data_IF_878371295507
#
_entry.id   IF_878371295507
#
_cell.length_a   1.000
_cell.length_b   1.000
_cell.length_c   1.000
_cell.angle_alpha   90.00
_cell.angle_beta   90.00
_cell.angle_gamma   90.00
#
_symmetry.space_group_name_H-M   'P 1'
#
loop_
_entity.id
_entity.type
_entity.pdbx_description
1 polymer ?
#
# COMPACT_ATOMS: atom_id res chain seq x y z
N UNK A 1 -33.04 -15.36 -25.07
CA UNK A 1 -33.04 -16.03 -24.46
C UNK A 1 -31.67 -15.44 -23.83
N UNK A 2 -32.20 -14.43 -22.53
CA UNK A 2 -31.44 -13.76 -22.12
C UNK A 2 -30.78 -14.87 -20.74
N UNK A 3 -29.35 -14.81 -20.45
CA UNK A 3 -28.86 -15.42 -19.35
C UNK A 3 -29.17 -15.10 -18.08
N UNK A 4 -29.44 -15.47 -17.26
CA UNK A 4 -30.51 -15.51 -15.81
C UNK A 4 -28.71 -15.35 -14.59
N UNK A 5 -28.32 -14.50 -14.89
CA UNK A 5 -27.15 -14.43 -13.34
C UNK A 5 -28.24 -14.65 -11.83
N UNK A 6 -28.06 -15.28 -11.61
CA UNK A 6 -28.41 -16.33 -10.44
C UNK A 6 -27.84 -15.37 -9.28
N UNK A 7 -28.46 -14.70 -8.06
CA UNK A 7 -27.76 -13.84 -6.89
C UNK A 7 -27.00 -15.09 -6.23
N UNK A 8 -26.26 -15.77 -6.35
CA UNK A 8 -25.98 -17.23 -5.51
C UNK A 8 -24.43 -17.28 -5.92
N UNK A 9 -23.54 -16.31 -7.23
CA UNK A 9 -22.01 -16.44 -6.94
C UNK A 9 -21.62 -14.91 -7.18
N UNK A 10 -21.58 -14.83 -5.35
CA UNK A 10 -20.60 -13.77 -5.50
C UNK A 10 -20.30 -13.50 -3.74
N UNK A 11 -19.66 -14.56 -3.31
CA UNK A 11 -18.44 -15.12 -2.36
C UNK A 11 -17.71 -14.50 -2.27
N UNK A 12 -17.25 -12.83 -2.34
CA UNK A 12 -16.11 -12.22 -2.16
C UNK A 12 -15.88 -12.84 -0.41
N UNK A 13 -15.06 -13.40 -0.47
CA UNK A 13 -14.63 -13.84 0.90
C UNK A 13 -14.13 -12.76 1.89
N UNK A 14 -14.74 -11.78 2.46
CA UNK A 14 -14.06 -10.98 3.61
C UNK A 14 -13.34 -11.33 4.45
N UNK A 15 -12.15 -11.35 4.02
CA UNK A 15 -11.05 -12.12 4.92
C UNK A 15 -10.99 -11.16 6.65
N UNK A 16 -11.46 -11.96 7.30
CA UNK A 16 -11.73 -11.35 8.59
C UNK A 16 -10.44 -11.12 9.12
N UNK A 17 -9.53 -10.02 8.21
CA UNK A 17 -8.31 -9.11 8.97
C UNK A 17 -8.73 -7.69 9.46
N UNK A 18 -8.29 -8.24 10.91
CA UNK A 18 -8.81 -6.95 11.93
C UNK A 18 -8.19 -5.74 11.76
N UNK A 19 -8.96 -4.81 11.30
CA UNK A 19 -8.73 -3.34 10.48
C UNK A 19 -7.85 -2.88 11.51
N UNK A 20 -6.74 -2.56 10.95
CA UNK A 20 -6.11 -1.05 11.86
C UNK A 20 -6.20 0.25 11.97
N UNK A 21 -7.17 0.22 13.05
CA UNK A 21 -7.45 1.82 13.69
C UNK A 21 -6.29 2.65 13.74
N UNK A 22 -5.50 2.27 13.95
CA UNK A 22 -4.46 3.32 14.29
C UNK A 22 -2.87 2.74 14.54
N UNK A 23 -2.12 3.36 15.04
CA UNK A 23 -0.80 3.15 15.45
C UNK A 23 -0.34 3.61 17.27
N UNK A 24 0.27 2.52 17.83
CA UNK A 24 1.22 2.55 18.93
C UNK A 24 2.38 3.42 19.02
N UNK A 25 2.79 4.73 19.43
CA UNK A 25 4.08 5.32 19.02
C UNK A 25 4.90 4.62 19.98
N UNK A 26 4.11 3.98 21.46
CA UNK A 26 5.05 3.35 22.98
C UNK A 26 5.44 2.26 22.11
N UNK A 27 4.84 1.61 22.01
CA UNK A 27 5.51 -0.29 21.58
C UNK A 27 5.62 0.06 20.00
N UNK A 28 5.56 0.72 19.28
CA UNK A 28 6.14 1.17 17.47
C UNK A 28 5.19 -0.31 17.40
N UNK A 29 4.03 -0.58 17.57
CA UNK A 29 3.00 -1.81 16.83
C UNK A 29 2.13 -0.95 16.40
N UNK A 30 1.21 -1.77 15.61
CA UNK A 30 0.36 -1.38 14.81
C UNK A 30 -1.26 -2.10 15.76
N UNK A 31 -2.41 -1.18 15.76
CA UNK A 31 -3.55 -1.65 16.27
C UNK A 31 -4.94 -1.77 15.93
N UNK A 32 -5.27 -3.11 15.95
CA UNK A 32 -6.34 -3.39 15.17
C UNK A 32 -7.68 -3.11 15.88
N UNK A 33 -8.70 -3.11 15.03
CA UNK A 33 -10.06 -3.05 16.00
C UNK A 33 -10.61 -4.26 16.90
N UNK A 34 -9.92 -5.64 16.94
CA UNK A 34 -9.61 -6.70 17.65
C UNK A 34 -8.90 -6.57 19.16
N UNK A 35 -7.82 -5.72 18.90
CA UNK A 35 -6.52 -5.12 19.97
C UNK A 35 -7.21 -4.06 20.42
N UNK A 36 -7.13 -4.00 22.21
CA UNK A 36 -7.55 -3.02 22.98
C UNK A 36 -6.69 -2.62 23.52
N UNK A 37 -6.07 -1.26 22.57
CA UNK A 37 -5.05 -0.31 23.05
C UNK A 37 -5.09 1.05 23.44
N UNK A 38 -4.92 1.09 24.72
CA UNK A 38 -5.72 2.14 25.59
C UNK A 38 -5.24 3.53 25.12
N UNK A 39 -4.41 3.57 23.99
CA UNK A 39 -3.88 4.46 23.23
C UNK A 39 -3.52 4.24 22.35
N UNK A 40 -3.63 4.56 20.97
CA UNK A 40 -3.32 4.39 19.41
C UNK A 40 -3.68 5.88 18.32
N UNK A 41 -2.83 5.89 17.55
CA UNK A 41 -3.42 7.39 16.93
C UNK A 41 -4.05 7.16 15.38
N UNK A 42 -4.80 7.31 15.26
CA UNK A 42 -5.98 7.05 14.27
C UNK A 42 -5.08 7.00 12.45
N UNK A 43 -5.08 6.23 11.82
CA UNK A 43 -4.82 6.20 10.09
C UNK A 43 -5.10 7.40 9.57
N UNK A 44 -4.88 8.78 8.88
CA UNK A 44 -5.45 9.24 8.06
C UNK A 44 -6.36 8.80 7.16
N UNK A 45 -7.55 9.46 6.97
CA UNK A 45 -8.36 9.56 5.70
C UNK A 45 -7.56 8.99 4.48
N UNK A 46 -7.77 7.73 3.73
CA UNK A 46 -7.17 7.90 2.47
C UNK A 46 -8.44 7.06 1.45
N UNK A 47 -8.34 8.08 0.20
CA UNK A 47 -8.96 7.40 -0.74
C UNK A 47 -9.39 6.12 -1.91
N UNK A 48 -7.35 5.65 -1.42
CA UNK A 48 -7.10 4.41 -1.60
C UNK A 48 -7.04 3.52 -0.24
N UNK A 49 -6.26 2.39 -0.86
CA UNK A 49 -6.17 0.98 0.47
C UNK A 49 -5.16 0.56 1.03
N UNK A 50 -5.16 0.50 1.98
CA UNK A 50 -3.96 0.42 2.96
C UNK A 50 -3.97 -1.26 3.61
N UNK A 51 -3.34 -2.12 2.33
CA UNK A 51 -3.65 -3.68 2.70
C UNK A 51 -2.55 -4.24 3.57
N UNK A 52 -2.89 -5.33 3.94
CA UNK A 52 -2.18 -6.49 5.13
C UNK A 52 -2.34 -7.57 5.24
N UNK A 53 -3.34 -8.15 3.99
CA UNK A 53 -3.14 -9.42 3.99
C UNK A 53 -1.50 -9.94 3.29
N UNK A 54 -1.42 -11.59 3.76
CA UNK A 54 -0.12 -12.05 4.11
C UNK A 54 0.48 -11.93 1.95
N UNK A 55 -0.55 -12.03 1.50
CA UNK A 55 -0.54 -12.13 0.02
C UNK A 55 0.71 -10.49 -0.39
N UNK A 56 -0.07 -9.52 -0.38
CA UNK A 56 0.54 -8.01 -0.21
C UNK A 56 1.27 -7.72 0.66
N UNK A 57 1.86 -8.13 1.77
CA UNK A 57 2.91 -7.90 2.18
C UNK A 57 4.01 -9.08 2.02
N UNK A 58 3.73 -10.45 1.44
CA UNK A 58 4.61 -11.24 1.08
C UNK A 58 5.26 -10.40 -0.35
N UNK A 59 4.23 -10.31 -1.56
CA UNK A 59 4.95 -9.53 -2.24
C UNK A 59 5.57 -7.94 -2.59
N UNK A 60 5.31 -7.43 -1.74
CA UNK A 60 5.79 -6.13 -1.26
C UNK A 60 7.61 -6.53 -0.56
N UNK A 61 7.63 -7.40 0.39
CA UNK A 61 8.85 -7.91 0.93
C UNK A 61 10.07 -8.71 -0.07
N UNK A 62 9.53 -9.02 -1.23
CA UNK A 62 10.47 -9.35 -2.70
C UNK A 62 10.52 -8.48 -3.51
N UNK A 63 11.75 -8.78 -4.48
CA UNK A 63 12.39 -7.73 -5.32
C UNK A 63 12.97 -8.53 -6.17
N UNK A 64 13.38 -7.88 -7.58
CA UNK A 64 14.08 -9.13 -8.75
C UNK A 64 14.86 -9.49 -8.33
N UNK A 65 15.98 -9.09 -7.21
CA UNK A 65 17.02 -9.80 -6.80
C UNK A 65 16.91 -11.21 -6.29
N UNK A 66 15.33 -11.37 -5.64
CA UNK A 66 15.17 -12.68 -4.77
C UNK A 66 16.53 -12.54 -3.46
N UNK A 67 17.28 -11.51 -3.28
CA UNK A 67 18.44 -11.51 -1.97
C UNK A 67 18.10 -11.18 -0.63
N UNK A 68 17.07 -10.08 -0.47
CA UNK A 68 16.79 -9.46 0.82
C UNK A 68 15.51 -9.85 0.66
N UNK A 69 15.10 -10.09 2.03
CA UNK A 69 13.31 -9.77 2.26
C UNK A 69 12.96 -8.90 3.50
N UNK A 70 12.19 -8.08 2.98
CA UNK A 70 11.93 -6.71 4.95
C UNK A 70 10.36 -6.80 4.59
N UNK A 71 10.24 -7.29 5.32
CA UNK A 71 8.50 -7.55 5.17
C UNK A 71 7.88 -6.49 5.83
N UNK A 72 7.01 -5.81 5.56
CA UNK A 72 6.42 -4.20 5.82
C UNK A 72 5.19 -4.99 6.53
N UNK A 73 4.47 -3.92 7.27
CA UNK A 73 3.37 -3.91 8.04
C UNK A 73 2.11 -3.89 7.55
N UNK A 74 2.31 -2.79 6.08
CA UNK A 74 1.04 -2.73 5.77
C UNK A 74 1.73 -1.98 4.17
N UNK A 75 0.89 -2.17 3.13
CA UNK A 75 1.00 -1.37 1.64
C UNK A 75 -0.06 -0.42 0.88
N UNK A 76 0.34 0.35 0.81
CA UNK A 76 -0.65 1.68 0.59
C UNK A 76 -0.64 1.50 -0.63
N UNK A 77 -1.94 1.01 -1.63
CA UNK A 77 -2.05 1.52 -2.31
C UNK A 77 -3.04 3.05 -2.59
N UNK A 78 -2.22 3.55 -2.72
CA UNK A 78 -2.92 5.42 -2.73
C UNK A 78 -4.16 5.56 -3.99
N UNK A 79 -4.78 6.16 -3.61
CA UNK A 79 -6.16 6.31 -4.40
C UNK A 79 -5.77 8.35 -4.97
N UNK A 80 -5.21 8.28 -4.73
CA UNK A 80 -4.73 10.50 -4.55
C UNK A 80 -3.39 10.44 -4.46
N UNK A 81 -2.92 11.42 -4.98
CA UNK A 81 -1.46 12.00 -4.18
C UNK A 81 -1.74 12.12 -2.70
N UNK A 82 -2.92 12.65 -2.41
CA UNK A 82 -2.88 13.32 -1.02
C UNK A 82 -3.32 11.85 0.02
N UNK A 83 -3.31 10.87 -0.22
CA UNK A 83 -2.90 9.25 0.61
C UNK A 83 -1.75 9.34 0.94
N UNK A 84 -0.38 9.64 -0.51
CA UNK A 84 0.89 9.56 0.03
C UNK A 84 1.28 10.40 0.95
N UNK A 85 0.90 12.16 0.48
CA UNK A 85 1.12 12.88 1.21
C UNK A 85 0.77 13.02 2.89
N UNK A 86 -0.50 12.34 3.51
CA UNK A 86 -1.31 11.91 4.12
C UNK A 86 0.00 11.02 5.19
N UNK A 87 0.06 10.05 4.44
CA UNK A 87 0.82 8.50 4.60
C UNK A 87 2.37 9.02 5.11
N UNK A 88 3.27 9.71 4.45
CA UNK A 88 4.77 10.27 4.59
C UNK A 88 4.06 11.29 5.88
N UNK A 89 3.22 12.32 6.12
CA UNK A 89 3.48 13.05 7.42
C UNK A 89 2.59 11.82 8.88
N UNK A 90 1.99 11.17 8.38
CA UNK A 90 1.84 9.98 9.16
C UNK A 90 3.20 9.23 10.03
N UNK A 91 3.73 8.65 9.03
CA UNK A 91 4.90 8.09 9.16
C UNK A 91 5.98 8.93 10.01
N UNK A 92 6.25 10.08 9.51
CA UNK A 92 6.94 11.22 9.88
C UNK A 92 6.46 11.23 11.63
N UNK A 93 5.64 11.30 11.87
CA UNK A 93 4.66 12.03 13.11
C UNK A 93 5.34 10.79 14.02
N UNK A 94 5.08 9.22 13.55
CA UNK A 94 5.39 7.88 14.57
C UNK A 94 6.59 7.60 14.16
N UNK A 95 7.37 7.99 13.48
CA UNK A 95 9.20 7.74 13.07
C UNK A 95 8.81 6.17 12.58
N UNK A 96 8.19 6.04 11.47
CA UNK A 96 7.82 4.96 10.33
C UNK A 96 8.18 5.27 9.08
N UNK A 97 8.93 3.83 8.94
CA UNK A 97 9.74 4.00 7.73
C UNK A 97 8.84 3.54 6.45
N UNK A 98 9.21 4.49 5.52
CA UNK A 98 8.47 4.31 4.42
C UNK A 98 9.41 3.92 2.98
N UNK A 99 8.68 3.19 2.43
CA UNK A 99 9.52 2.80 1.08
C UNK A 99 8.57 3.40 -0.36
N UNK A 100 8.73 3.47 -1.26
CA UNK A 100 8.17 3.59 -2.59
C UNK A 100 8.46 2.45 -3.57
N UNK A 101 7.47 1.65 -3.84
CA UNK A 101 7.75 0.97 -4.97
C UNK A 101 6.75 0.78 -6.36
N UNK A 102 7.58 0.85 -7.41
CA UNK A 102 7.03 0.74 -8.67
C UNK A 102 7.00 -0.61 -8.70
N UNK A 103 7.71 -1.17 -9.97
CA UNK A 103 7.90 -1.96 -10.60
C UNK A 103 8.32 -3.65 -9.34
N UNK A 104 9.53 -2.85 -8.55
CA UNK A 104 10.18 -3.87 -7.49
C UNK A 104 11.29 -4.24 -8.59
N UNK A 105 11.68 -4.09 -9.65
CA UNK A 105 12.94 -4.28 -10.52
C UNK A 105 14.48 -3.60 -9.45
N UNK A 106 14.51 -3.50 -8.40
CA UNK A 106 15.88 -3.53 -7.79
C UNK A 106 16.20 -5.10 -7.53
N UNK A 107 17.41 -4.77 -6.94
CA UNK A 107 18.30 -6.21 -6.06
C UNK A 107 18.51 -6.67 -4.86
N UNK A 108 18.60 -5.21 -4.07
CA UNK A 108 19.13 -5.55 -2.97
C UNK A 108 18.19 -5.12 -1.52
N UNK A 109 16.74 -5.17 -2.15
CA UNK A 109 15.40 -4.20 -0.91
C UNK A 109 15.41 -3.31 -1.07
N UNK A 110 16.33 -2.34 -1.76
CA UNK A 110 15.70 -0.90 -2.06
C UNK A 110 14.12 -0.59 -2.44
N UNK A 111 13.32 -0.93 -2.38
CA UNK A 111 12.04 -1.21 -2.69
C UNK A 111 10.71 -1.75 -1.48
N UNK A 112 11.53 -2.04 -0.11
CA UNK A 112 11.33 -2.83 0.90
C UNK A 112 11.58 -2.16 2.06
N UNK A 113 10.86 -2.07 3.07
CA UNK A 113 11.04 -1.66 4.21
C UNK A 113 10.53 -2.26 5.40
N UNK A 114 11.50 -2.82 6.60
CA UNK A 114 11.10 -3.53 7.19
C UNK A 114 10.54 -3.26 8.68
N UNK A 115 9.61 -3.48 9.00
CA UNK A 115 8.57 -3.17 10.09
C UNK A 115 8.06 -1.61 8.94
N UNK A 116 7.79 -1.20 8.21
CA UNK A 116 7.36 -0.28 7.76
C UNK A 116 6.13 -0.16 6.91
N UNK A 117 5.93 0.64 5.92
CA UNK A 117 4.51 0.98 4.90
C UNK A 117 5.34 1.23 4.00
N UNK A 118 5.14 -0.31 2.68
CA UNK A 118 5.59 0.42 1.01
C UNK A 118 4.31 0.92 0.64
N UNK A 119 4.53 2.09 0.07
CA UNK A 119 3.35 3.15 -1.23
C UNK A 119 3.63 2.11 -2.26
N UNK A 120 2.83 1.38 -2.82
CA UNK A 120 2.59 0.54 -4.25
C UNK A 120 2.39 2.21 -5.15
N UNK A 121 2.74 2.42 -6.24
CA UNK A 121 2.61 3.70 -6.97
C UNK A 121 2.19 2.96 -8.45
N UNK A 122 2.20 1.80 -8.30
CA UNK A 122 1.41 1.05 -9.45
C UNK A 122 -0.20 1.67 -9.57
N UNK A 123 -1.06 2.15 -8.75
CA UNK A 123 -2.39 2.11 -8.25
C UNK A 123 -2.17 4.24 -9.54
N UNK A 124 -1.33 5.05 -9.37
CA UNK A 124 -1.33 5.93 -10.26
C UNK A 124 0.02 5.74 -11.13
N UNK A 125 -1.08 5.77 -12.22
CA UNK A 125 -0.26 5.22 -13.23
C UNK A 125 -1.10 5.97 -14.61
N UNK A 126 -1.80 6.91 -14.18
CA UNK A 126 -2.58 7.89 -15.14
C UNK A 126 -1.20 8.56 -16.41
N UNK A 127 -1.91 8.65 -17.69
CA UNK A 127 -0.91 9.46 -18.15
C UNK A 127 -1.74 10.38 -19.00
N UNK A 128 -1.78 12.25 -18.08
CA UNK A 128 -2.31 13.64 -18.30
C UNK A 128 -1.91 13.99 -19.68
N UNK A 129 -1.06 14.28 -20.24
CA UNK A 129 -0.59 14.70 -21.17
C UNK A 129 0.21 14.22 -22.54
N UNK A 130 0.18 14.12 -23.36
CA UNK A 130 1.75 13.66 -24.40
C UNK A 130 1.39 15.45 -25.57
N UNK A 131 2.59 16.15 -25.21
CA UNK A 131 2.74 17.16 -26.07
C UNK A 131 4.04 16.33 -27.07
N UNK A 132 4.53 17.46 -27.62
CA UNK A 132 5.12 17.25 -29.29
C UNK A 132 6.49 16.83 -28.32
N UNK A 133 6.91 17.33 -27.21
CA UNK A 133 8.24 17.04 -27.07
C UNK A 133 8.44 16.65 -25.06
N UNK A 134 7.22 16.52 -24.55
CA UNK A 134 7.07 15.83 -23.42
C UNK A 134 6.14 14.96 -23.15
N UNK A 135 5.88 14.21 -21.76
CA UNK A 135 4.67 13.72 -21.80
C UNK A 135 4.53 13.63 -19.38
N UNK A 136 3.53 14.20 -19.48
CA UNK A 136 3.27 14.63 -17.87
C UNK A 136 2.48 13.17 -17.70
N UNK A 137 2.78 12.51 -16.85
CA UNK A 137 2.79 10.67 -15.89
C UNK A 137 2.72 10.64 -14.45
N UNK A 138 1.69 10.10 -14.00
CA UNK A 138 2.40 9.87 -12.88
C UNK A 138 3.47 8.58 -12.50
N UNK A 139 3.97 9.05 -11.16
CA UNK A 139 5.05 7.77 -11.04
C UNK A 139 4.72 6.26 -11.22
N UNK A 140 3.72 5.92 -11.24
CA UNK A 140 3.41 4.38 -12.02
C UNK A 140 3.06 4.06 -13.26
N UNK A 141 3.52 4.70 -14.20
CA UNK A 141 3.26 4.65 -15.92
C UNK A 141 4.59 4.13 -15.79
N UNK A 142 4.08 2.75 -16.92
CA UNK A 142 5.57 2.24 -17.07
C UNK A 142 5.71 3.06 -18.71
N UNK A 143 7.20 2.30 -18.92
CA UNK A 143 7.73 2.99 -20.24
C UNK A 143 7.21 2.41 -21.38
N UNK A 144 6.82 0.84 -21.38
CA UNK A 144 6.77 0.30 -22.15
C UNK A 144 4.91 0.96 -22.83
N UNK A 145 4.05 1.67 -21.65
CA UNK A 145 2.79 2.12 -21.87
C UNK A 145 3.07 3.19 -23.20
#
# INVERSE_FOLDING_TARGET
MRPHVSRRSFIKTIAAGAVIVGFDPINRSWVTTAAAAPAFTRIPHLDGVLRRDDAALTAAADDFGHIVSHRPVAVLEPGSVQDIVNMVRFARKHRLRIAGRGQGHSTYGQPQVEAGIVIDMNTLNTIHTIGTDHAVVDAGVLWSQ
#
